data_IF_673290658218
#
_entry.id   IF_673290658218
#
_cell.length_a   1.000
_cell.length_b   1.000
_cell.length_c   1.000
_cell.angle_alpha   90.00
_cell.angle_beta   90.00
_cell.angle_gamma   90.00
#
_symmetry.space_group_name_H-M   'P 1'
#
loop_
_entity.id
_entity.type
_entity.pdbx_description
1 polymer ?
#
# COMPACT_ATOMS: atom_id res chain seq x y z
N UNK A 1 69.40 22.86 66.39
CA UNK A 1 68.80 23.11 65.08
C UNK A 1 68.15 21.47 64.88
N UNK A 2 67.02 21.19 64.76
CA UNK A 2 66.77 19.69 64.12
C UNK A 2 65.83 19.28 62.79
N UNK A 3 66.69 18.39 62.35
CA UNK A 3 65.87 18.35 61.24
C UNK A 3 64.72 17.07 61.46
N UNK A 4 63.57 16.88 61.35
CA UNK A 4 62.27 15.84 61.49
C UNK A 4 62.41 15.26 60.37
N UNK A 5 62.74 14.11 60.51
CA UNK A 5 62.08 13.13 59.23
C UNK A 5 60.98 12.67 59.16
N UNK A 6 60.17 13.05 57.91
CA UNK A 6 59.13 12.29 56.90
C UNK A 6 59.38 10.58 56.90
N UNK A 7 58.69 10.22 57.51
CA UNK A 7 57.91 8.55 56.89
C UNK A 7 57.05 8.48 55.78
N UNK A 8 57.85 7.92 54.96
CA UNK A 8 56.71 7.44 54.04
C UNK A 8 55.87 6.31 54.35
N UNK A 9 54.90 5.77 54.01
CA UNK A 9 53.75 4.68 54.44
C UNK A 9 53.56 4.22 52.73
N UNK A 10 53.48 3.23 52.22
CA UNK A 10 53.22 2.72 50.75
C UNK A 10 51.56 2.23 51.43
N UNK A 11 51.44 3.08 49.93
CA UNK A 11 49.64 2.80 49.58
C UNK A 11 49.64 1.07 48.45
N UNK A 12 48.76 0.63 49.35
CA UNK A 12 48.34 -0.90 49.14
C UNK A 12 47.78 -0.68 47.72
N UNK A 13 48.09 -2.09 46.85
CA UNK A 13 47.50 -2.34 45.51
C UNK A 13 46.32 -2.81 45.77
N UNK A 14 45.18 -2.20 45.16
CA UNK A 14 43.65 -2.61 45.57
C UNK A 14 43.17 -3.28 43.87
N UNK A 15 43.83 -4.27 43.89
CA UNK A 15 43.25 -4.96 42.48
C UNK A 15 41.17 -4.99 42.44
N UNK A 16 40.92 -3.77 41.80
CA UNK A 16 39.82 -3.83 41.45
C UNK A 16 39.01 -5.41 40.70
N UNK A 17 38.28 -6.10 40.82
CA UNK A 17 38.14 -7.47 40.27
C UNK A 17 36.84 -6.73 39.47
N UNK A 18 37.09 -6.69 38.15
CA UNK A 18 35.66 -6.86 36.92
C UNK A 18 34.65 -7.69 36.81
N UNK A 19 33.62 -7.49 37.68
CA UNK A 19 31.97 -7.93 37.49
C UNK A 19 31.71 -8.20 36.12
N UNK A 20 31.67 -9.21 35.46
CA UNK A 20 31.21 -9.43 34.18
C UNK A 20 29.53 -8.80 34.30
N UNK A 21 28.63 -8.31 33.43
CA UNK A 21 27.39 -7.97 33.57
C UNK A 21 26.75 -9.17 32.65
N UNK A 22 26.55 -10.57 32.66
CA UNK A 22 26.73 -11.29 32.00
C UNK A 22 25.03 -11.83 31.92
N UNK A 23 24.42 -11.32 32.81
CA UNK A 23 22.85 -11.86 32.58
C UNK A 23 21.76 -11.00 32.23
N UNK A 24 22.14 -9.69 32.10
CA UNK A 24 21.04 -8.32 31.66
C UNK A 24 21.10 -8.17 30.30
N UNK A 25 21.85 -8.95 29.39
CA UNK A 25 22.05 -9.12 27.89
C UNK A 25 20.82 -9.92 27.00
N UNK A 26 21.15 -11.43 27.72
CA UNK A 26 20.23 -12.61 27.40
C UNK A 26 19.08 -11.99 27.80
N UNK A 27 18.67 -11.77 28.41
CA UNK A 27 16.91 -11.28 28.85
C UNK A 27 16.30 -10.40 27.40
N UNK A 28 17.15 -9.15 27.29
CA UNK A 28 16.28 -8.09 26.12
C UNK A 28 16.80 -9.57 24.91
N UNK A 29 17.54 -9.79 24.53
CA UNK A 29 17.15 -10.74 23.62
C UNK A 29 16.52 -11.93 23.22
N UNK A 30 15.96 -12.68 24.60
CA UNK A 30 15.15 -13.56 24.20
C UNK A 30 13.76 -12.67 24.18
N UNK A 31 13.35 -11.77 24.33
CA UNK A 31 11.79 -10.79 24.41
C UNK A 31 12.03 -10.35 23.00
N UNK A 32 12.86 -10.32 22.33
CA UNK A 32 13.11 -9.71 21.03
C UNK A 32 12.37 -10.98 20.14
N UNK A 33 12.59 -11.90 20.32
CA UNK A 33 12.74 -13.33 19.85
C UNK A 33 11.05 -13.84 19.79
N UNK A 34 10.38 -13.56 21.21
CA UNK A 34 9.17 -14.01 21.20
C UNK A 34 8.17 -12.84 21.02
N UNK A 35 8.20 -11.40 20.35
CA UNK A 35 6.87 -10.60 20.08
C UNK A 35 7.04 -11.75 18.43
N UNK A 36 7.96 -11.95 17.67
CA UNK A 36 7.46 -12.73 16.59
C UNK A 36 6.58 -13.73 16.14
N UNK A 37 5.99 -14.02 16.91
CA UNK A 37 4.78 -15.23 17.08
C UNK A 37 3.39 -15.16 17.04
N UNK A 38 3.05 -13.74 16.66
CA UNK A 38 2.11 -13.32 16.83
C UNK A 38 1.93 -12.57 15.56
N UNK A 39 0.62 -13.42 14.80
CA UNK A 39 0.67 -12.53 13.41
C UNK A 39 0.38 -10.88 13.83
N UNK A 40 0.80 -10.58 13.00
CA UNK A 40 0.42 -8.62 13.31
C UNK A 40 -0.77 -9.00 12.62
N UNK A 41 -1.70 -8.36 13.58
CA UNK A 41 -2.82 -8.25 13.02
C UNK A 41 -3.02 -6.97 11.60
N UNK A 42 -3.87 -8.10 10.59
CA UNK A 42 -3.55 -7.12 9.58
C UNK A 42 -4.99 -5.98 9.79
N UNK A 43 -4.32 -5.18 9.40
CA UNK A 43 -4.77 -2.92 9.52
C UNK A 43 -6.13 -3.24 8.41
N UNK A 44 -5.52 -3.69 7.62
CA UNK A 44 -6.87 -2.97 6.18
C UNK A 44 -6.92 -4.59 5.02
N UNK A 45 -8.46 -4.21 4.70
CA UNK A 45 -8.41 -5.55 3.43
C UNK A 45 -8.40 -4.87 2.48
N UNK A 46 -7.46 -5.80 1.55
CA UNK A 46 -7.15 -4.56 0.19
C UNK A 46 -7.86 -6.05 -1.21
N UNK A 47 -8.77 -5.03 -1.68
CA UNK A 47 -9.36 -6.47 -3.03
C UNK A 47 -9.07 -5.58 -4.21
N UNK A 48 -8.43 -6.60 -5.18
CA UNK A 48 -7.41 -5.75 -6.25
C UNK A 48 -7.96 -6.58 -7.41
N UNK A 49 -8.37 -5.78 -8.69
CA UNK A 49 -8.93 -6.03 -10.36
C UNK A 49 -8.20 -6.72 -10.65
N UNK A 50 -8.13 -7.33 -11.55
CA UNK A 50 -7.18 -7.53 -13.23
C UNK A 50 -7.50 -6.71 -14.13
N UNK A 51 -6.45 -6.68 -15.11
CA UNK A 51 -6.65 -6.42 -16.31
C UNK A 51 -7.74 -6.96 -17.47
N UNK A 52 -7.30 -6.27 -17.83
CA UNK A 52 -8.95 -6.47 -19.14
C UNK A 52 -8.22 -7.96 -20.27
N UNK A 53 -7.10 -8.23 -19.95
CA UNK A 53 -7.35 -9.83 -20.29
C UNK A 53 -6.39 -11.03 -19.71
N UNK A 54 -6.48 -10.35 -18.07
CA UNK A 54 -6.19 -10.80 -17.48
C UNK A 54 -7.43 -11.93 -16.79
N UNK A 55 -6.91 -12.60 -15.28
CA UNK A 55 -7.90 -13.30 -14.40
C UNK A 55 -7.50 -12.83 -12.84
N UNK A 56 -8.15 -13.05 -11.83
CA UNK A 56 -7.99 -13.32 -10.59
C UNK A 56 -6.01 -13.52 -10.46
N UNK A 57 -5.67 -14.74 -11.02
CA UNK A 57 -4.45 -15.59 -11.17
C UNK A 57 -3.61 -14.60 -11.69
N UNK A 58 -3.66 -13.67 -12.15
CA UNK A 58 -2.97 -12.60 -12.75
C UNK A 58 -1.90 -11.63 -12.08
N UNK A 59 -3.07 -11.35 -11.25
CA UNK A 59 -2.61 -10.71 -9.58
C UNK A 59 -1.55 -11.29 -8.67
N UNK A 60 -1.73 -12.54 -8.95
CA UNK A 60 -0.74 -12.90 -7.74
C UNK A 60 0.70 -12.60 -7.53
N UNK A 61 1.33 -12.06 -8.33
CA UNK A 61 2.01 -11.33 -7.92
C UNK A 61 1.93 -9.94 -7.11
N UNK A 62 0.70 -9.14 -7.39
CA UNK A 62 0.50 -8.11 -6.68
C UNK A 62 -0.13 -8.50 -4.96
N UNK A 63 -1.26 -9.71 -4.86
CA UNK A 63 -1.34 -10.11 -3.66
C UNK A 63 0.04 -10.82 -3.10
N UNK A 64 0.42 -11.80 -3.60
CA UNK A 64 1.51 -11.83 -2.49
C UNK A 64 2.71 -10.92 -2.18
N UNK A 65 3.09 -9.84 -2.62
CA UNK A 65 3.85 -8.74 -2.27
C UNK A 65 3.15 -8.50 -1.65
N UNK A 66 1.75 -8.00 -1.56
CA UNK A 66 1.57 -6.50 -0.70
C UNK A 66 0.83 -7.70 0.76
N UNK A 67 1.00 -9.04 0.77
CA UNK A 67 0.56 -9.68 1.62
C UNK A 67 1.97 -9.92 2.76
N UNK A 68 3.20 -9.85 1.89
CA UNK A 68 4.45 -9.81 2.46
C UNK A 68 5.13 -8.10 3.46
N UNK A 69 4.09 -7.17 3.21
CA UNK A 69 4.05 -6.12 3.09
C UNK A 69 3.03 -5.33 4.50
N UNK A 70 2.75 -6.53 4.92
CA UNK A 70 1.02 -6.92 5.95
C UNK A 70 -0.68 -6.25 5.48
N UNK A 71 -0.46 -6.29 4.33
CA UNK A 71 -2.11 -5.96 3.64
C UNK A 71 -2.66 -7.45 3.57
N UNK A 72 -3.97 -7.54 4.44
CA UNK A 72 -4.60 -8.87 3.98
C UNK A 72 -5.34 -8.23 2.11
N UNK A 73 -4.21 -8.95 1.59
CA UNK A 73 -4.55 -8.74 -0.27
C UNK A 73 -5.52 -9.94 -0.73
N UNK A 74 -6.20 -9.44 -1.26
CA UNK A 74 -7.42 -10.62 -2.26
C UNK A 74 -7.52 -10.24 -3.81
N UNK A 75 -7.09 -11.10 -4.67
CA UNK A 75 -7.26 -10.85 -6.03
C UNK A 75 -8.58 -11.08 -6.48
N UNK A 76 -9.69 -10.16 -6.90
CA UNK A 76 -11.03 -11.04 -7.54
C UNK A 76 -11.07 -11.22 -8.74
N UNK A 77 -12.02 -11.88 -9.22
CA UNK A 77 -12.25 -12.25 -10.99
C UNK A 77 -13.34 -11.04 -11.44
N UNK A 78 -13.18 -10.72 -12.58
CA UNK A 78 -14.11 -9.41 -12.99
C UNK A 78 -14.83 -9.88 -14.41
N UNK A 79 -15.87 -9.91 -14.97
CA UNK A 79 -16.83 -10.18 -16.13
C UNK A 79 -16.04 -9.41 -17.34
N UNK A 80 -15.43 -9.71 -18.35
CA UNK A 80 -14.83 -9.00 -19.57
C UNK A 80 -15.79 -8.22 -20.25
N UNK A 81 -16.31 -6.80 -19.43
CA UNK A 81 -17.41 -6.41 -20.11
C UNK A 81 -16.95 -4.48 -19.94
N UNK A 82 -18.00 -3.96 -20.62
CA UNK A 82 -17.34 -2.62 -20.03
C UNK A 82 -17.21 -2.28 -19.09
N UNK A 83 -16.56 -1.49 -18.19
CA UNK A 83 -16.28 -1.27 -16.59
C UNK A 83 -17.03 -1.09 -15.75
N UNK A 84 -18.42 -0.05 -16.35
CA UNK A 84 -19.68 0.27 -16.00
C UNK A 84 -20.35 -0.61 -15.92
N UNK A 85 -20.77 -1.70 -16.52
CA UNK A 85 -21.51 -2.93 -16.48
C UNK A 85 -20.62 -3.87 -15.87
N UNK A 86 -19.25 -3.72 -15.31
CA UNK A 86 -18.52 -5.20 -14.44
C UNK A 86 -19.15 -4.29 -12.88
N UNK A 87 -19.38 -3.26 -12.74
CA UNK A 87 -19.44 -2.54 -11.01
C UNK A 87 -20.46 -3.58 -10.07
N UNK A 88 -21.72 -4.16 -10.75
CA UNK A 88 -22.75 -5.02 -9.47
C UNK A 88 -21.74 -6.07 -9.41
N UNK A 89 -21.54 -6.64 -10.18
CA UNK A 89 -20.29 -8.01 -10.38
C UNK A 89 -18.83 -7.56 -8.93
N UNK A 90 -18.48 -6.64 -9.53
CA UNK A 90 -17.48 -6.12 -8.47
C UNK A 90 -18.08 -6.04 -7.04
N UNK A 91 -18.95 -4.96 -6.37
CA UNK A 91 -19.79 -5.10 -5.62
C UNK A 91 -20.48 -6.32 -4.94
N UNK A 92 -20.96 -7.48 -6.00
CA UNK A 92 -21.12 -8.74 -5.27
C UNK A 92 -20.18 -9.65 -4.73
N UNK A 93 -18.94 -8.92 -4.53
CA UNK A 93 -18.02 -9.64 -3.74
C UNK A 93 -17.12 -8.59 -3.08
N UNK A 94 -16.93 -7.36 -3.11
CA UNK A 94 -16.30 -6.63 -2.38
C UNK A 94 -16.89 -5.83 -1.47
N UNK A 95 -17.40 -6.09 0.07
CA UNK A 95 -18.01 -5.23 0.75
C UNK A 95 -18.09 -4.07 0.72
N UNK A 96 -18.95 -3.39 0.52
CA UNK A 96 -19.00 -1.71 0.36
C UNK A 96 -18.73 -0.86 1.80
N UNK A 97 -18.19 -1.69 2.60
CA UNK A 97 -17.26 -0.75 3.91
C UNK A 97 -17.20 -1.77 5.12
N UNK A 98 -16.67 -1.17 5.91
CA UNK A 98 -16.02 -1.74 7.14
C UNK A 98 -17.60 -2.84 8.10
N UNK A 99 -18.26 -1.86 7.85
CA UNK A 99 -19.73 -2.66 8.71
C UNK A 99 -20.68 -3.55 7.78
N UNK A 100 -20.13 -3.59 6.41
CA UNK A 100 -20.57 -4.58 5.23
C UNK A 100 -20.19 -5.95 5.68
N UNK A 101 -21.62 -6.75 5.46
CA UNK A 101 -21.28 -8.54 5.70
C UNK A 101 -19.99 -8.64 5.04
N UNK A 102 -19.44 -9.13 5.69
CA UNK A 102 -18.01 -10.32 5.10
C UNK A 102 -16.98 -9.31 5.31
N UNK A 103 -16.81 -7.85 6.22
CA UNK A 103 -15.90 -6.86 6.20
C UNK A 103 -15.00 -7.06 7.28
N UNK A 104 -15.75 -7.84 8.39
CA UNK A 104 -14.81 -8.27 9.68
C UNK A 104 -14.52 -7.19 10.28
N UNK A 105 -15.25 -5.88 10.14
CA UNK A 105 -15.02 -4.26 11.08
C UNK A 105 -13.56 -4.25 10.38
N UNK A 106 -12.53 -4.97 9.16
CA UNK A 106 -11.30 -4.51 8.64
C UNK A 106 -11.80 -3.15 8.03
N UNK A 107 -11.17 -2.13 7.82
CA UNK A 107 -11.43 -1.29 6.33
C UNK A 107 -10.96 -1.55 5.12
N UNK A 108 -11.60 -1.31 4.32
CA UNK A 108 -11.92 -2.12 3.13
C UNK A 108 -10.89 -0.87 2.07
N UNK A 109 -9.96 -1.26 1.70
CA UNK A 109 -9.21 -0.66 0.59
C UNK A 109 -9.41 -1.52 -0.82
N UNK A 110 -9.88 -0.80 -2.07
CA UNK A 110 -9.80 -1.40 -3.30
C UNK A 110 -8.53 -0.85 -4.76
N UNK A 111 -9.27 -1.56 -5.24
CA UNK A 111 -8.29 -0.98 -6.45
C UNK A 111 -8.07 -2.35 -7.47
N UNK A 112 -6.98 -2.33 -8.49
CA UNK A 112 -6.94 -2.92 -9.83
C UNK A 112 -6.27 -2.54 -10.51
N UNK A 113 -5.65 -3.10 -11.09
CA UNK A 113 -4.51 -3.08 -12.52
C UNK A 113 -5.65 -2.35 -13.71
N UNK A 114 -5.26 -1.25 -14.41
CA UNK A 114 -5.66 -0.93 -15.86
C UNK A 114 -7.40 -1.40 -15.51
N UNK A 115 -8.07 -2.41 -16.69
CA UNK A 115 -9.39 -2.54 -16.39
C UNK A 115 -9.88 -2.70 -15.04
N UNK A 116 -9.57 -3.61 -13.70
CA UNK A 116 -9.65 -3.51 -12.71
C UNK A 116 -10.06 -2.32 -11.83
N UNK A 117 -8.76 -1.29 -12.22
CA UNK A 117 -8.70 0.06 -11.02
C UNK A 117 -9.93 1.05 -12.05
N UNK A 118 -10.23 0.91 -13.08
CA UNK A 118 -11.38 1.32 -13.61
C UNK A 118 -12.08 1.13 -12.92
N UNK A 119 -12.76 -0.09 -12.41
CA UNK A 119 -14.22 -0.84 -12.24
C UNK A 119 -14.26 -0.26 -10.74
N UNK A 120 -12.50 -0.67 -10.05
CA UNK A 120 -12.84 -0.42 -8.62
C UNK A 120 -13.42 1.33 -8.18
N UNK A 121 -12.56 2.27 -9.47
CA UNK A 121 -12.69 3.83 -9.32
C UNK A 121 -14.21 4.20 -9.38
N UNK A 122 -15.18 3.40 -10.04
CA UNK A 122 -16.75 3.61 -10.57
C UNK A 122 -17.10 2.86 -9.04
N UNK A 123 -16.54 1.79 -8.80
CA UNK A 123 -17.58 1.47 -7.33
C UNK A 123 -17.13 2.51 -6.45
N UNK A 124 -15.91 2.70 -6.32
CA UNK A 124 -15.86 3.65 -5.33
C UNK A 124 -16.91 4.97 -5.48
N UNK A 125 -16.91 5.44 -6.44
CA UNK A 125 -17.80 6.44 -6.56
C UNK A 125 -19.31 6.48 -6.34
N UNK A 126 -19.96 5.19 -5.85
CA UNK A 126 -20.98 5.10 -6.16
C UNK A 126 -21.42 5.28 -4.39
N UNK A 127 -22.83 5.65 -3.69
CA UNK A 127 -22.63 6.91 -2.42
C UNK A 127 -22.83 5.86 -1.40
N UNK A 128 -23.24 4.37 -1.60
CA UNK A 128 -23.15 3.50 -0.50
C UNK A 128 -21.98 2.82 -0.45
N UNK A 129 -20.76 2.97 -0.92
CA UNK A 129 -19.58 2.80 -0.26
C UNK A 129 -18.85 3.30 0.74
N UNK A 130 -18.06 2.65 1.30
CA UNK A 130 -17.48 3.63 2.65
C UNK A 130 -15.89 2.97 2.43
N UNK A 131 -15.18 2.90 0.95
CA UNK A 131 -13.67 2.55 1.57
C UNK A 131 -13.05 3.66 1.69
N UNK A 132 -11.94 2.65 2.19
CA UNK A 132 -10.86 3.27 3.22
C UNK A 132 -9.70 4.05 2.19
N UNK A 133 -9.61 3.39 1.42
CA UNK A 133 -8.60 3.65 -0.08
C UNK A 133 -8.90 3.14 -1.09
N UNK A 134 -8.78 3.90 -2.24
CA UNK A 134 -8.40 3.39 -3.69
C UNK A 134 -7.05 3.38 -4.10
N UNK A 135 -6.25 2.28 -4.88
CA UNK A 135 -4.61 1.87 -5.26
C UNK A 135 -4.77 1.92 -6.95
N UNK A 136 -4.64 2.84 -7.76
CA UNK A 136 -5.07 2.41 -9.29
C UNK A 136 -3.39 2.33 -9.91
N UNK A 137 -3.04 0.91 -10.09
CA UNK A 137 -1.83 0.65 -11.03
C UNK A 137 -2.26 0.91 -12.45
N UNK A 138 -2.00 1.93 -13.30
CA UNK A 138 -2.15 1.76 -14.62
C UNK A 138 -3.50 2.29 -14.90
N UNK A 139 -3.64 3.06 -14.59
CA UNK A 139 -5.28 3.50 -14.50
C UNK A 139 -4.89 4.07 -15.99
N UNK A 140 -6.37 3.60 -16.73
CA UNK A 140 -6.44 3.79 -18.07
C UNK A 140 -7.18 5.00 -18.24
N UNK A 141 -6.54 6.15 -18.26
CA UNK A 141 -7.49 7.49 -18.62
C UNK A 141 -7.92 7.94 -19.91
N UNK A 142 -7.45 6.89 -21.10
CA UNK A 142 -8.25 7.38 -22.28
C UNK A 142 -7.54 5.60 -22.96
N UNK A 143 -8.08 5.69 -24.33
CA UNK A 143 -7.91 4.86 -25.14
C UNK A 143 -6.86 5.20 -25.78
N UNK A 144 -5.85 4.19 -26.41
CA UNK A 144 -4.54 4.68 -27.18
C UNK A 144 -5.06 6.15 -28.33
N UNK A 145 -4.11 6.94 -28.68
CA UNK A 145 -4.19 7.61 -29.53
C UNK A 145 -5.90 8.74 -29.03
N UNK A 146 -6.77 8.61 -28.61
CA UNK A 146 -7.71 9.25 -28.15
C UNK A 146 -7.78 9.42 -26.54
N UNK A 147 -7.03 10.91 -26.60
CA UNK A 147 -6.98 11.55 -25.22
C UNK A 147 -8.07 12.45 -25.00
N UNK A 148 -9.05 12.96 -26.17
CA UNK A 148 -10.55 13.60 -25.34
C UNK A 148 -10.95 12.77 -24.75
N UNK A 149 -10.86 11.22 -25.05
CA UNK A 149 -12.06 10.49 -24.28
C UNK A 149 -12.13 10.59 -22.44
N UNK A 150 -10.76 11.19 -22.09
CA UNK A 150 -10.34 11.32 -20.41
C UNK A 150 -11.35 11.81 -19.97
N UNK A 151 -12.04 12.87 -20.44
CA UNK A 151 -13.18 13.40 -19.86
C UNK A 151 -14.71 12.75 -19.31
N UNK A 152 -14.76 11.80 -20.22
CA UNK A 152 -15.88 11.21 -19.85
C UNK A 152 -15.43 9.29 -19.22
N UNK A 153 -14.08 9.34 -18.66
CA UNK A 153 -13.43 8.16 -17.88
C UNK A 153 -13.12 9.02 -16.74
N UNK A 154 -12.99 9.78 -16.57
CA UNK A 154 -13.30 10.26 -15.18
C UNK A 154 -14.15 11.57 -14.76
N UNK A 155 -15.27 11.41 -15.07
CA UNK A 155 -16.61 11.81 -15.14
C UNK A 155 -17.02 11.48 -13.54
N UNK A 156 -16.72 10.44 -12.92
CA UNK A 156 -17.18 9.89 -11.64
C UNK A 156 -16.19 10.42 -10.48
N UNK A 157 -14.99 10.94 -11.18
CA UNK A 157 -14.14 11.42 -9.81
C UNK A 157 -14.44 11.86 -9.01
N UNK A 158 -15.09 13.37 -9.09
CA UNK A 158 -16.32 14.19 -8.03
C UNK A 158 -16.43 13.14 -7.07
N UNK A 159 -17.20 12.41 -7.30
CA UNK A 159 -17.91 11.83 -6.44
C UNK A 159 -17.13 10.44 -5.50
N UNK A 160 -15.99 10.05 -5.83
CA UNK A 160 -15.04 9.29 -5.10
C UNK A 160 -14.47 9.80 -3.73
N UNK A 161 -14.90 9.42 -2.80
CA UNK A 161 -14.93 10.23 -0.89
C UNK A 161 -13.25 9.63 -0.77
N UNK A 162 -12.66 8.60 -1.09
CA UNK A 162 -11.70 8.02 -0.20
C UNK A 162 -10.48 8.50 -1.10
N UNK A 163 -9.49 8.98 -0.22
CA UNK A 163 -8.10 8.86 -0.55
C UNK A 163 -7.42 8.22 -1.66
N UNK A 164 -6.61 8.41 -2.91
CA UNK A 164 -6.94 7.70 -3.97
C UNK A 164 -5.13 7.76 -4.11
N UNK A 165 -4.17 6.44 -4.50
CA UNK A 165 -3.06 6.62 -5.04
C UNK A 165 -3.25 6.45 -6.32
N UNK A 166 -2.00 7.22 -7.35
CA UNK A 166 -2.21 6.74 -8.43
C UNK A 166 -0.86 5.84 -8.74
N UNK A 167 -0.15 4.78 -9.90
CA UNK A 167 1.19 4.29 -9.86
C UNK A 167 1.06 4.18 -11.35
N UNK A 168 1.47 5.04 -11.82
CA UNK A 168 1.68 4.65 -13.60
C UNK A 168 3.07 5.14 -14.36
N UNK A 169 3.51 4.81 -15.54
CA UNK A 169 3.97 5.23 -16.03
C UNK A 169 3.83 6.39 -16.86
N UNK A 170 5.32 7.31 -16.55
CA UNK A 170 4.96 8.51 -18.19
C UNK A 170 5.15 8.98 -19.45
N UNK A 171 5.09 7.21 -19.40
CA UNK A 171 4.93 7.19 -20.84
C UNK A 171 4.23 5.85 -21.26
N UNK A 172 3.09 6.20 -20.34
CA UNK A 172 1.65 5.08 -20.61
C UNK A 172 0.78 5.60 -21.83
N UNK A 173 0.39 4.80 -23.02
CA UNK A 173 0.06 4.96 -24.13
C UNK A 173 -1.69 5.39 -23.53
N UNK A 174 -1.90 4.54 -22.35
CA UNK A 174 -3.48 4.88 -22.61
C UNK A 174 -3.65 5.55 -21.16
N UNK A 175 -2.53 6.43 -20.61
CA UNK A 175 -2.68 7.79 -19.67
C UNK A 175 -1.42 9.07 -19.94
N UNK A 176 -1.75 9.46 -20.99
CA UNK A 176 -0.90 10.79 -20.79
C UNK A 176 -0.53 11.74 -20.05
N UNK A 177 0.94 11.72 -18.94
CA UNK A 177 0.57 12.02 -17.45
C UNK A 177 0.14 13.30 -16.99
N UNK A 178 0.25 14.13 -18.21
CA UNK A 178 -0.10 15.74 -18.50
C UNK A 178 -1.75 16.15 -18.08
N UNK A 179 -2.24 15.06 -18.81
CA UNK A 179 -3.47 14.95 -18.82
C UNK A 179 -4.37 14.35 -17.59
N UNK A 180 -3.79 12.92 -16.86
CA UNK A 180 -3.28 12.49 -15.43
C UNK A 180 -3.74 13.03 -14.37
N UNK A 181 -2.66 14.52 -14.44
CA UNK A 181 -2.26 15.05 -13.87
C UNK A 181 -3.47 16.20 -13.39
N UNK A 182 -4.26 16.87 -14.87
CA UNK A 182 -5.19 17.67 -14.68
C UNK A 182 -6.63 16.91 -14.11
N UNK A 183 -6.66 15.69 -14.28
CA UNK A 183 -7.88 14.93 -14.27
C UNK A 183 -7.66 14.35 -12.78
N UNK A 184 -6.32 13.99 -12.16
CA UNK A 184 -6.26 13.84 -10.32
C UNK A 184 -7.27 15.22 -9.52
N UNK A 185 -6.53 16.72 -9.78
CA UNK A 185 -7.77 17.78 -9.50
C UNK A 185 -8.65 17.62 -9.16
N UNK A 186 -9.57 16.75 -9.79
CA UNK A 186 -11.10 16.99 -9.48
C UNK A 186 -11.47 15.51 -8.27
N UNK A 187 -10.64 14.95 -7.88
CA UNK A 187 -10.54 14.07 -6.69
C UNK A 187 -10.04 15.00 -5.39
N UNK A 188 -10.86 14.67 -4.15
CA UNK A 188 -11.03 15.30 -2.94
C UNK A 188 -9.29 15.08 -2.46
N UNK A 189 -8.67 13.76 -2.68
CA UNK A 189 -7.38 13.35 -1.91
C UNK A 189 -6.74 12.56 -2.79
N UNK A 190 -5.60 12.52 -3.19
CA UNK A 190 -5.08 11.82 -4.42
C UNK A 190 -3.57 12.58 -4.87
N UNK A 191 -3.01 11.19 -4.82
CA UNK A 191 -1.46 10.88 -4.98
C UNK A 191 -1.01 10.65 -6.08
N UNK A 192 -0.16 10.80 -6.60
CA UNK A 192 0.56 10.32 -8.28
C UNK A 192 1.89 9.90 -8.28
N UNK A 193 1.96 8.82 -8.52
CA UNK A 193 3.28 8.53 -8.58
C UNK A 193 3.80 7.99 -10.05
N UNK A 194 4.87 8.72 -10.15
CA UNK A 194 5.05 8.24 -12.00
C UNK A 194 6.51 7.74 -12.21
N UNK A 195 6.66 6.69 -13.02
CA UNK A 195 7.55 5.95 -13.32
C UNK A 195 8.27 6.36 -14.73
N UNK A 196 9.07 6.92 -14.57
CA UNK A 196 10.21 7.12 -15.76
C UNK A 196 10.26 6.59 -17.15
N UNK A 197 10.06 6.78 -18.52
CA UNK A 197 10.33 5.59 -18.94
C UNK A 197 9.01 4.19 -19.20
N UNK A 198 8.78 4.09 -18.72
CA UNK A 198 7.40 3.25 -18.42
C UNK A 198 6.18 3.44 -19.17
N UNK A 199 5.46 2.34 -19.73
CA UNK A 199 4.61 2.06 -20.29
C UNK A 199 3.15 1.83 -19.63
N UNK A 200 2.24 0.82 -20.03
CA UNK A 200 1.48 0.27 -19.48
C UNK A 200 1.27 -0.75 -17.95
N UNK A 201 2.92 -1.19 -18.52
CA UNK A 201 3.34 -2.39 -17.17
C UNK A 201 3.95 -1.47 -16.34
N UNK A 202 3.76 -1.95 -14.89
CA UNK A 202 5.20 -1.66 -13.91
C UNK A 202 5.67 -2.55 -13.34
N UNK A 203 5.25 -4.02 -14.48
CA UNK A 203 6.31 -5.31 -13.48
C UNK A 203 7.83 -4.58 -13.81
N UNK A 204 8.54 -4.04 -14.14
CA UNK A 204 9.99 -3.53 -13.91
C UNK A 204 10.26 -2.92 -12.84
N UNK A 205 8.83 -2.31 -11.79
CA UNK A 205 9.09 -1.33 -10.64
C UNK A 205 8.42 -2.14 -9.86
N UNK A 206 7.57 -3.34 -9.95
CA UNK A 206 6.39 -3.96 -9.68
C UNK A 206 6.81 -4.17 -8.00
N UNK A 207 7.90 -3.88 -7.30
CA UNK A 207 8.23 -4.27 -5.90
C UNK A 207 8.13 -2.76 -5.40
N UNK A 208 8.48 -2.07 -6.34
CA UNK A 208 8.77 -0.38 -5.22
C UNK A 208 7.24 0.28 -5.11
N UNK A 209 6.43 -0.37 -6.24
CA UNK A 209 4.70 0.52 -6.64
C UNK A 209 4.26 -0.33 -5.49
N UNK A 210 4.32 -1.36 -5.12
CA UNK A 210 3.88 -2.65 -4.15
C UNK A 210 3.99 -1.83 -2.35
N UNK A 211 5.55 -0.97 -2.19
CA UNK A 211 5.74 -0.46 -1.53
C UNK A 211 5.08 0.12 -0.66
N UNK A 212 4.83 1.54 -2.06
CA UNK A 212 4.08 2.59 -1.76
C UNK A 212 2.97 1.97 -1.51
N UNK A 213 2.27 1.14 -2.47
CA UNK A 213 0.82 0.66 -2.34
C UNK A 213 0.36 0.55 -0.67
N UNK A 214 1.29 -0.57 -0.23
CA UNK A 214 0.97 -1.29 1.16
C UNK A 214 1.09 0.22 2.15
N UNK A 215 2.01 1.11 2.17
CA UNK A 215 2.67 2.53 2.81
C UNK A 215 0.97 3.14 3.09
N UNK A 216 0.78 3.13 1.35
CA UNK A 216 -0.44 4.22 1.21
C UNK A 216 -2.10 3.23 1.69
N UNK A 217 -1.74 2.12 1.95
CA UNK A 217 -2.91 1.43 2.83
C UNK A 217 -3.21 1.19 4.21
N UNK A 218 -1.77 1.13 4.52
CA UNK A 218 -1.64 0.75 6.20
C UNK A 218 -1.78 2.23 6.92
N UNK A 219 -1.61 2.62 6.22
CA UNK A 219 -1.46 4.51 6.45
C UNK A 219 -3.17 5.07 6.85
N UNK A 220 -4.09 3.87 6.35
CA UNK A 220 -5.61 3.89 6.13
C UNK A 220 -6.14 3.23 7.03
N UNK A 221 -5.56 2.28 7.63
CA UNK A 221 -6.25 1.13 8.38
C UNK A 221 -6.52 1.22 9.90
#
# INVERSE_FOLDING_TARGET
MARRGQRFHPIGSGAATLRRPARATLAIAARAREVALYPVPMAIRFYVGHGASGSAASMAGHVKGLIERGVDARAIDLPLKKAEDAVPAFRAIVPDGPAAPGADGLPIGVGGQSYGGRVASLAAAEPETDYAALVLFSFPLHPPGAPGKADERTAHFPAIRCPVLFLSGDADPFARVDLLRTRIALLRDAELVTYPRLGHTLKPVLSDALDRAAAFLLARG
#
